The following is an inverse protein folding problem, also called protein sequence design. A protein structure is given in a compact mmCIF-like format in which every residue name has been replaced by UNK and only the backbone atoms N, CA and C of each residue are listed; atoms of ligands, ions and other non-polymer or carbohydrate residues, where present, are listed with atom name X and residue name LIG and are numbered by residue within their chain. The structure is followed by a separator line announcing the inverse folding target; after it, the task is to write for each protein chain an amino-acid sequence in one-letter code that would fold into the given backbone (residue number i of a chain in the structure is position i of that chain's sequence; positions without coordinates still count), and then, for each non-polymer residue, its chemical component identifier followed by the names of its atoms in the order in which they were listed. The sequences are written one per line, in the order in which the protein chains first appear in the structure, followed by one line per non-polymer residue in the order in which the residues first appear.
data_IF_856133280953
#
_entry.id   IF_856133280953
#
_cell.length_a   1.000
_cell.length_b   1.000
_cell.length_c   1.000
_cell.angle_alpha   90.00
_cell.angle_beta   90.00
_cell.angle_gamma   90.00
#
_symmetry.space_group_name_H-M   'P 1'
#
loop_
_entity.id
_entity.type
_entity.pdbx_description
1 polymer ?
#
# COMPACT_ATOMS: atom_id res chain seq x y z
N UNK A 1 -7.27 8.33 -16.26
CA UNK A 1 -6.19 9.08 -16.60
C UNK A 1 -6.44 9.97 -14.80
N UNK A 2 -6.87 9.90 -14.29
CA UNK A 2 -6.87 9.82 -12.37
C UNK A 2 -6.05 9.06 -11.93
N UNK A 3 -5.60 7.64 -12.14
CA UNK A 3 -4.56 6.96 -11.35
C UNK A 3 -2.92 7.63 -11.62
N UNK A 4 -2.69 8.25 -12.59
CA UNK A 4 -0.87 8.72 -12.37
C UNK A 4 -1.11 10.04 -11.61
N UNK A 5 -1.57 10.43 -11.62
CA UNK A 5 -1.96 11.92 -10.67
C UNK A 5 -2.01 11.28 -9.06
N UNK A 6 -2.34 10.61 -8.77
CA UNK A 6 -2.71 10.03 -7.17
C UNK A 6 -1.14 9.23 -6.87
N UNK A 7 -0.66 8.79 -8.02
CA UNK A 7 0.93 7.92 -8.02
C UNK A 7 1.95 9.09 -7.92
N UNK A 8 1.75 9.90 -8.49
CA UNK A 8 2.55 11.11 -8.92
C UNK A 8 2.53 11.70 -7.34
N UNK A 9 1.21 12.24 -6.88
CA UNK A 9 1.27 12.87 -5.36
C UNK A 9 2.20 11.62 -4.62
N UNK A 10 1.99 10.39 -4.24
CA UNK A 10 2.54 9.68 -2.84
C UNK A 10 4.13 9.51 -3.55
N UNK A 11 4.66 9.56 -4.74
CA UNK A 11 5.68 9.54 -5.14
C UNK A 11 6.72 11.01 -4.19
N UNK A 12 5.94 12.04 -5.05
CA UNK A 12 6.56 13.33 -4.32
C UNK A 12 6.47 13.26 -2.85
N UNK A 13 5.12 12.84 -1.81
CA UNK A 13 5.73 12.91 -0.72
C UNK A 13 6.63 12.10 -0.18
N UNK A 14 6.70 10.35 -0.46
CA UNK A 14 7.76 9.47 -0.35
C UNK A 14 9.21 10.06 -0.58
N UNK A 15 9.43 10.75 -1.70
CA UNK A 15 10.97 11.40 -1.75
C UNK A 15 10.92 12.68 -0.68
N UNK A 16 10.22 13.46 -0.60
CA UNK A 16 10.05 14.44 0.59
C UNK A 16 10.53 13.07 2.11
N UNK A 17 9.76 12.62 2.28
CA UNK A 17 10.13 11.72 3.28
C UNK A 17 11.62 10.85 3.36
N UNK A 18 12.02 10.46 2.22
CA UNK A 18 13.15 10.17 2.02
C UNK A 18 14.28 10.92 2.32
N UNK A 19 14.33 12.29 1.71
CA UNK A 19 15.11 13.62 1.95
C UNK A 19 14.96 13.79 3.71
N UNK A 20 13.88 13.72 4.57
CA UNK A 20 13.69 14.05 5.73
C UNK A 20 14.32 12.92 6.33
N UNK A 21 14.48 11.42 6.58
CA UNK A 21 14.99 10.61 6.57
C UNK A 21 16.22 11.08 6.80
N UNK A 22 17.23 11.59 5.88
CA UNK A 22 18.12 11.70 6.00
C UNK A 22 19.09 12.96 6.97
N UNK A 23 18.01 13.97 6.54
CA UNK A 23 18.40 14.85 7.30
C UNK A 23 18.35 14.20 8.80
N UNK A 24 17.13 13.88 9.09
CA UNK A 24 16.96 13.01 10.62
C UNK A 24 18.30 12.38 10.54
N UNK A 25 19.11 11.38 9.87
CA UNK A 25 20.13 10.48 10.39
C UNK A 25 21.23 11.30 10.68
N UNK A 26 20.99 12.42 9.88
CA UNK A 26 22.60 13.08 9.89
C UNK A 26 22.77 14.03 11.07
N UNK A 27 21.15 14.83 11.70
CA UNK A 27 21.09 15.07 13.04
C UNK A 27 21.28 14.02 14.05
N UNK A 28 20.88 12.85 14.07
CA UNK A 28 21.24 12.25 15.02
C UNK A 28 22.51 11.87 15.24
N UNK A 29 23.73 11.92 14.09
CA UNK A 29 24.82 11.33 14.28
C UNK A 29 25.54 12.94 14.29
N UNK A 30 24.98 13.82 14.88
CA UNK A 30 25.76 15.07 15.24
C UNK A 30 26.52 15.65 13.65
N UNK A 31 25.85 15.28 12.65
CA UNK A 31 26.79 15.97 11.32
C UNK A 31 26.20 16.62 10.90
N UNK A 32 26.91 17.62 10.07
CA UNK A 32 26.41 18.81 9.45
C UNK A 32 25.41 18.33 8.29
N UNK A 33 24.17 18.91 8.47
CA UNK A 33 22.94 18.46 7.46
C UNK A 33 23.80 18.56 5.48
N UNK A 34 24.39 19.26 5.42
CA UNK A 34 24.81 19.66 4.42
C UNK A 34 26.24 18.71 3.54
N UNK A 35 26.31 17.83 4.20
CA UNK A 35 28.10 16.79 4.38
C UNK A 35 27.97 16.27 2.95
N UNK A 36 26.81 15.61 2.65
CA UNK A 36 26.76 14.93 1.34
C UNK A 36 25.58 14.88 1.04
N UNK A 37 25.18 16.33 0.00
CA UNK A 37 24.08 16.77 -0.84
C UNK A 37 23.37 15.44 -1.38
N UNK A 38 24.65 14.59 -2.32
CA UNK A 38 23.85 13.21 -3.00
C UNK A 38 23.14 12.62 -2.37
N UNK A 39 23.36 11.84 -0.92
CA UNK A 39 22.96 10.86 -0.24
C UNK A 39 21.38 11.36 -0.34
N UNK A 40 20.97 12.79 0.16
CA UNK A 40 19.60 13.41 -0.01
C UNK A 40 18.56 12.97 -1.30
N UNK A 41 19.54 13.25 -2.13
CA UNK A 41 19.00 12.88 -3.60
C UNK A 41 18.65 10.98 -3.87
N UNK A 42 19.75 10.48 -3.23
CA UNK A 42 19.88 8.91 -3.11
C UNK A 42 18.42 8.21 -2.24
N UNK A 43 18.30 9.00 -0.92
CA UNK A 43 17.27 8.86 0.22
C UNK A 43 16.22 8.82 -0.53
N UNK A 44 15.89 10.96 -1.40
CA UNK A 44 14.74 10.81 -1.75
C UNK A 44 14.39 9.58 -3.09
N UNK A 45 14.97 9.66 -4.42
CA UNK A 45 15.01 8.42 -5.02
C UNK A 45 14.83 7.34 -4.58
N UNK A 46 14.62 6.92 -3.15
CA UNK A 46 14.48 5.17 -2.60
C UNK A 46 13.27 5.36 -2.03
N UNK A 47 12.75 6.85 -1.84
CA UNK A 47 11.32 7.15 -1.16
C UNK A 47 10.84 6.89 -2.29
N UNK A 48 10.99 7.90 -3.31
CA UNK A 48 10.09 7.92 -4.63
C UNK A 48 9.60 6.05 -4.89
N UNK A 49 10.50 5.29 -5.35
CA UNK A 49 10.50 4.10 -5.60
C UNK A 49 9.72 3.46 -4.47
N UNK A 50 9.72 3.36 -3.83
CA UNK A 50 8.74 3.06 -2.75
C UNK A 50 7.35 3.29 -2.64
N UNK A 51 7.32 4.89 -2.75
CA UNK A 51 5.85 5.57 -3.27
C UNK A 51 5.23 5.06 -4.28
N UNK A 52 6.33 4.81 -5.83
CA UNK A 52 5.51 3.48 -6.55
C UNK A 52 5.34 2.49 -6.65
N UNK A 53 5.73 1.59 -5.96
CA UNK A 53 5.44 0.14 -5.54
C UNK A 53 4.40 0.07 -4.53
N UNK A 54 4.41 0.82 -3.60
CA UNK A 54 3.33 0.82 -2.75
C UNK A 54 2.36 0.34 -2.88
N UNK A 55 1.56 0.97 -3.94
CA UNK A 55 0.29 0.45 -4.23
C UNK A 55 0.06 -1.63 -4.71
N UNK A 56 1.37 -1.47 -5.41
CA UNK A 56 1.40 -3.17 -5.78
C UNK A 56 1.44 -4.09 -4.83
N UNK A 57 2.28 -3.86 -3.52
CA UNK A 57 2.54 -4.40 -2.34
C UNK A 57 1.05 -4.40 -1.61
N UNK A 58 0.36 -2.94 -2.24
CA UNK A 58 -1.13 -2.82 -0.90
C UNK A 58 -1.96 -4.08 -1.72
N UNK A 59 -1.98 -4.21 -3.05
CA UNK A 59 -2.84 -5.01 -3.61
C UNK A 59 -2.31 -6.40 -3.23
N UNK A 60 -1.40 -7.05 -3.76
CA UNK A 60 -0.82 -8.43 -2.64
C UNK A 60 -0.80 -8.92 -2.00
N UNK A 61 -0.94 -7.64 -0.79
CA UNK A 61 -1.18 -7.94 0.72
C UNK A 61 -2.79 -8.55 0.81
N UNK A 62 -3.77 -7.88 -0.03
CA UNK A 62 -4.70 -8.16 0.43
C UNK A 62 -5.66 -9.29 -0.39
N UNK A 63 -4.65 -9.85 -1.79
CA UNK A 63 -5.07 -10.68 -2.75
C UNK A 63 -4.81 -11.70 -1.98
N UNK A 64 -3.42 -12.08 -0.72
CA UNK A 64 -2.86 -13.08 -0.03
C UNK A 64 -4.23 -13.45 1.37
N UNK A 65 -4.53 -11.93 1.29
CA UNK A 65 -5.65 -12.07 3.12
C UNK A 65 -6.72 -12.53 2.18
N UNK A 66 -7.57 -12.09 1.09
CA UNK A 66 -8.45 -12.54 0.19
C UNK A 66 -8.43 -14.59 0.24
N UNK A 67 -7.57 -14.84 -0.07
CA UNK A 67 -7.11 -16.05 -0.19
C UNK A 67 -7.20 -17.08 1.01
N UNK A 68 -6.90 -16.87 1.89
CA UNK A 68 -6.70 -16.90 3.43
C UNK A 68 -8.44 -17.08 3.48
N UNK A 69 -9.17 -15.79 3.41
CA UNK A 69 -10.67 -15.75 3.92
C UNK A 69 -11.62 -16.69 3.51
N UNK A 70 -11.05 -16.98 1.96
CA UNK A 70 -12.02 -18.07 1.53
C UNK A 70 -11.77 -19.65 1.45
N UNK A 71 -10.02 -19.76 2.01
CA UNK A 71 -10.17 -21.14 2.49
C UNK A 71 -11.11 -20.93 4.17
N UNK A 72 -11.15 -20.15 4.78
CA UNK A 72 -12.11 -19.95 5.74
C UNK A 72 -13.55 -19.52 5.98
N UNK A 73 -13.94 -19.57 4.74
CA UNK A 73 -15.43 -18.93 4.62
C UNK A 73 -15.77 -18.03 4.95
N UNK A 74 -14.70 -16.79 5.06
CA UNK A 74 -14.73 -15.30 6.04
C UNK A 74 -14.68 -14.88 4.17
N UNK A 75 -15.35 -13.29 4.35
CA UNK A 75 -15.59 -12.58 3.33
C UNK A 75 -14.41 -11.61 2.89
N UNK A 76 -14.36 -11.31 1.66
CA UNK A 76 -13.01 -10.79 1.35
C UNK A 76 -12.96 -9.43 1.57
N UNK A 77 -12.22 -8.45 2.00
CA UNK A 77 -11.27 -7.38 2.49
C UNK A 77 -11.01 -6.32 1.07
N UNK A 78 -11.36 -5.33 1.45
CA UNK A 78 -10.91 -4.58 -0.08
C UNK A 78 -9.89 -3.44 0.44
N UNK A 79 -9.30 -2.78 -0.31
CA UNK A 79 -8.29 -1.87 -0.01
C UNK A 79 -7.53 -0.89 1.04
N UNK A 80 -9.23 -0.20 1.55
CA UNK A 80 -9.32 0.59 2.46
C UNK A 80 -9.73 -0.38 4.29
N UNK A 81 -9.62 -1.41 3.81
CA UNK A 81 -9.66 -2.84 4.99
C UNK A 81 -10.74 -2.23 5.52
N UNK A 82 -12.04 -2.07 4.65
CA UNK A 82 -13.47 -2.02 5.13
C UNK A 82 -13.90 -3.32 4.65
N UNK A 83 -15.03 -4.04 4.83
CA UNK A 83 -15.54 -4.99 4.50
C UNK A 83 -16.87 -4.42 3.80
N UNK A 84 -16.33 -5.04 2.04
CA UNK A 84 -17.31 -4.89 0.81
C UNK A 84 -18.36 -5.37 1.46
N UNK A 85 -19.35 -4.79 1.38
CA UNK A 85 -20.86 -4.83 1.56
C UNK A 85 -21.36 -5.92 0.33
N UNK A 86 -20.85 -5.50 -0.56
CA UNK A 86 -21.14 -6.39 -1.81
C UNK A 86 -20.54 -7.51 -1.93
N UNK A 87 -19.46 -7.65 -1.85
CA UNK A 87 -18.76 -9.03 -1.31
C UNK A 87 -19.80 -9.92 -0.46
N UNK A 88 -20.37 -9.65 0.56
CA UNK A 88 -21.02 -9.94 1.71
C UNK A 88 -22.37 -10.39 0.86
N UNK A 89 -23.15 -10.01 -0.12
CA UNK A 89 -24.01 -10.29 -0.77
C UNK A 89 -23.94 -11.16 -2.13
N UNK A 90 -22.76 -10.97 -2.54
CA UNK A 90 -22.43 -12.12 -3.75
C UNK A 90 -21.81 -13.26 -2.58
N UNK A 91 -21.68 -13.34 -1.46
CA UNK A 91 -21.26 -14.46 -0.71
C UNK A 91 -22.92 -15.42 -0.16
N UNK A 92 -23.76 -14.64 0.38
CA UNK A 92 -25.10 -14.80 0.77
C UNK A 92 -25.91 -15.76 -0.55
N UNK A 93 -25.45 -15.11 -2.05
CA UNK A 93 -26.18 -15.40 -2.87
C UNK A 93 -25.84 -16.92 -3.34
N UNK A 94 -24.02 -16.67 -3.11
CA UNK A 94 -23.52 -18.38 -3.58
C UNK A 94 -23.80 -19.26 -2.80
N UNK A 95 -23.98 -18.67 -1.21
CA UNK A 95 -24.52 -19.82 -0.14
C UNK A 95 -25.73 -20.16 -0.73
N UNK A 96 -26.59 -19.32 -0.71
CA UNK A 96 -28.12 -20.04 -0.93
C UNK A 96 -28.39 -20.73 -2.75
N UNK A 97 -27.44 -20.54 -3.42
CA UNK A 97 -27.26 -21.32 -4.41
C UNK A 97 -26.97 -22.71 -4.55
N UNK A 98 -25.96 -23.00 -3.21
CA UNK A 98 -25.84 -24.25 -2.99
C UNK A 98 -26.22 -24.85 -2.03
N UNK A 99 -27.62 -24.42 -1.26
CA UNK A 99 -28.49 -24.90 -0.29
C UNK A 99 -29.86 -25.41 -1.54
N UNK A 100 -29.76 -25.31 -2.29
CA UNK A 100 -31.24 -25.56 -3.07
C UNK A 100 -31.14 -27.05 -4.06
N UNK A 101 -29.87 -27.15 -3.79
CA UNK A 101 -29.49 -28.85 -4.36
C UNK A 101 -30.08 -30.01 -3.42
N UNK A 102 -30.87 -30.63 -2.29
CA UNK A 102 -31.01 -30.96 -1.74
C UNK A 102 -32.60 -31.51 -1.64
#
# INVERSE_FOLDING_TARGET
MAITSSVAISTFYHFGWGVALKAMTNSVMKVPLRREPWEYLMFGALGAYVGYKMPEWQQNLIDNINEMHEERGLPPLDVDGQFSLGSKFKQLMTYSASTDDN
#
